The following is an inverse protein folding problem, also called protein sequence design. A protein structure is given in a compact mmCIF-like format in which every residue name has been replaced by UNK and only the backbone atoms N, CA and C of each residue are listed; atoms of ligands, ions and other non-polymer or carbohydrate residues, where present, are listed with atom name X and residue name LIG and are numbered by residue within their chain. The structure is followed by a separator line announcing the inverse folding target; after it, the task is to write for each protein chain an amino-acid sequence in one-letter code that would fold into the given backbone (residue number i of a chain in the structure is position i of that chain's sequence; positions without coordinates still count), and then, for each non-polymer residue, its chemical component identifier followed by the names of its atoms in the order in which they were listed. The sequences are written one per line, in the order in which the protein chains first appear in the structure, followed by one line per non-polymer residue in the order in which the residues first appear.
data_IF_314371696732
#
_entry.id   IF_314371696732
#
_cell.length_a   1.000
_cell.length_b   1.000
_cell.length_c   1.000
_cell.angle_alpha   90.00
_cell.angle_beta   90.00
_cell.angle_gamma   90.00
#
_symmetry.space_group_name_H-M   'P 1'
#
loop_
_entity.id
_entity.type
_entity.pdbx_description
1 polymer ?
#
# COMPACT_ATOMS: atom_id res chain seq x y z
N UNK A 1 -8.67 -21.30 -21.68
CA UNK A 1 -9.35 -20.06 -22.52
C UNK A 1 -7.86 -19.38 -22.23
N UNK A 2 -7.48 -19.12 -23.65
CA UNK A 2 -6.31 -18.85 -23.99
C UNK A 2 -6.36 -16.83 -23.67
N UNK A 3 -5.61 -16.75 -22.80
CA UNK A 3 -5.88 -15.14 -22.32
C UNK A 3 -4.44 -14.89 -22.87
N UNK A 4 -4.80 -13.55 -24.10
CA UNK A 4 -3.98 -12.65 -24.64
C UNK A 4 -3.14 -11.68 -23.52
N UNK A 5 -2.11 -11.11 -23.83
CA UNK A 5 -0.99 -10.52 -23.39
C UNK A 5 -1.72 -9.28 -22.93
N UNK A 6 -3.08 -8.90 -22.12
CA UNK A 6 -3.67 -7.67 -21.94
C UNK A 6 -4.62 -8.27 -20.89
N UNK A 7 -4.18 -9.21 -19.83
CA UNK A 7 -5.14 -9.50 -18.89
C UNK A 7 -4.52 -8.30 -17.78
N UNK A 8 -5.74 -7.62 -17.04
CA UNK A 8 -5.74 -6.13 -16.55
C UNK A 8 -5.14 -6.67 -15.26
N UNK A 9 -3.62 -6.18 -14.92
CA UNK A 9 -3.29 -6.22 -13.62
C UNK A 9 -3.49 -5.25 -12.54
N UNK A 10 -3.91 -6.00 -11.31
CA UNK A 10 -4.78 -4.80 -10.03
C UNK A 10 -3.57 -4.82 -9.13
N UNK A 11 -2.43 -5.40 -9.45
CA UNK A 11 -1.35 -5.07 -8.73
C UNK A 11 -1.05 -3.48 -8.72
N UNK A 12 -0.69 -3.11 -10.56
CA UNK A 12 0.47 -1.91 -10.20
C UNK A 12 -0.92 -0.39 -10.07
N UNK A 13 -2.04 -0.53 -10.04
CA UNK A 13 -3.21 -0.12 -9.88
C UNK A 13 -3.52 0.53 -8.23
N UNK A 14 -3.45 -1.01 -7.58
CA UNK A 14 -3.81 -0.94 -5.91
C UNK A 14 -2.26 -0.45 -5.36
N UNK A 15 -1.16 -0.53 -5.79
CA UNK A 15 0.42 0.45 -6.11
C UNK A 15 0.57 2.05 -5.85
N UNK A 16 -0.26 2.52 -6.79
CA UNK A 16 -0.43 3.66 -7.30
C UNK A 16 -1.80 4.21 -6.24
N UNK A 17 -2.30 3.48 -6.24
CA UNK A 17 -3.55 4.06 -4.96
C UNK A 17 -3.00 4.21 -3.51
N UNK A 18 -2.23 3.59 -3.26
CA UNK A 18 -1.68 3.46 -1.80
C UNK A 18 -0.61 4.42 -1.65
N UNK A 19 -0.14 4.32 -3.02
CA UNK A 19 1.28 5.66 -3.10
C UNK A 19 0.35 7.62 -2.73
N UNK A 20 -0.99 7.72 -3.46
CA UNK A 20 -1.30 9.00 -3.16
C UNK A 20 -2.05 8.82 -2.08
N UNK A 21 -2.84 7.85 -1.18
CA UNK A 21 -3.18 8.22 -0.03
C UNK A 21 -2.06 8.26 1.16
N UNK A 22 -0.84 7.22 0.79
CA UNK A 22 0.23 7.59 1.62
C UNK A 22 0.95 9.25 1.97
N UNK A 23 1.05 10.23 0.24
CA UNK A 23 1.00 10.91 0.45
C UNK A 23 -0.29 12.34 1.08
N UNK A 24 -1.30 11.82 0.92
CA UNK A 24 -2.41 12.15 1.37
C UNK A 24 -2.09 12.40 2.97
N UNK A 25 -2.03 11.03 3.53
CA UNK A 25 -1.91 11.07 5.25
C UNK A 25 -0.88 11.45 5.55
N UNK A 26 0.37 11.84 4.80
CA UNK A 26 1.61 12.75 5.14
C UNK A 26 1.30 14.29 5.54
N UNK A 27 0.16 14.91 4.55
CA UNK A 27 0.15 16.05 4.25
C UNK A 27 -0.82 16.60 5.42
N UNK A 28 -1.98 15.73 5.47
CA UNK A 28 -2.78 15.73 6.87
C UNK A 28 -1.95 15.21 8.21
N UNK A 29 -0.94 14.78 8.16
CA UNK A 29 -0.20 14.86 9.49
C UNK A 29 0.87 15.87 9.87
N UNK A 30 1.06 16.21 8.79
CA UNK A 30 1.87 17.52 9.01
C UNK A 30 0.80 18.84 9.49
N UNK A 31 -0.18 19.08 8.52
CA UNK A 31 -1.25 19.98 9.07
C UNK A 31 -2.14 19.37 10.69
N UNK A 32 -1.68 18.33 11.20
CA UNK A 32 -2.51 17.98 12.18
C UNK A 32 -1.42 18.39 13.72
N UNK A 33 0.01 18.54 13.06
CA UNK A 33 1.00 18.57 14.34
C UNK A 33 0.73 20.00 14.96
N UNK A 34 -0.06 20.99 14.30
CA UNK A 34 -0.61 22.05 14.63
C UNK A 34 -1.51 21.87 15.73
N UNK A 35 -2.60 20.60 15.97
CA UNK A 35 -3.41 20.70 16.69
C UNK A 35 -3.07 20.09 17.92
N UNK A 36 -4.02 19.95 19.18
CA UNK A 36 -3.71 19.30 20.84
C UNK A 36 -2.87 17.77 20.76
N UNK A 37 -3.44 17.18 19.13
CA UNK A 37 -3.22 15.58 19.12
C UNK A 37 -2.05 15.60 18.45
N UNK A 38 -0.96 15.88 19.07
CA UNK A 38 0.34 15.95 18.48
C UNK A 38 0.92 14.71 18.49
N UNK A 39 1.21 13.76 19.12
CA UNK A 39 1.08 12.27 19.22
C UNK A 39 0.65 11.43 18.55
N UNK A 40 -0.60 11.78 17.95
CA UNK A 40 -1.03 10.73 16.89
C UNK A 40 -0.72 11.29 15.33
N UNK A 41 -0.43 12.75 15.46
CA UNK A 41 0.49 13.59 14.21
C UNK A 41 1.42 12.78 14.08
N UNK A 42 2.35 12.50 15.16
CA UNK A 42 3.17 11.65 15.03
C UNK A 42 3.28 10.51 14.37
N UNK A 43 2.42 9.67 15.29
CA UNK A 43 2.21 8.71 14.47
C UNK A 43 1.53 8.08 13.06
N UNK A 44 0.80 8.86 12.61
CA UNK A 44 -0.15 8.87 11.34
C UNK A 44 1.14 9.58 10.23
N UNK A 45 2.39 10.35 10.68
CA UNK A 45 3.33 10.55 10.02
C UNK A 45 4.94 9.63 10.00
N UNK A 46 4.42 8.83 10.89
CA UNK A 46 5.61 7.69 10.77
C UNK A 46 5.01 6.54 9.77
N UNK A 47 3.56 6.57 10.08
CA UNK A 47 3.53 5.42 9.46
C UNK A 47 2.89 5.60 7.69
N UNK A 48 2.81 6.86 7.33
CA UNK A 48 2.65 7.52 6.13
C UNK A 48 4.11 6.86 5.34
N UNK A 49 5.10 7.58 6.30
CA UNK A 49 6.54 7.54 5.65
C UNK A 49 6.69 6.17 5.57
N UNK A 50 6.30 4.85 6.39
CA UNK A 50 6.48 3.23 6.39
C UNK A 50 5.55 2.95 4.89
N UNK A 51 4.68 3.51 4.69
CA UNK A 51 3.81 3.14 3.51
C UNK A 51 4.29 3.44 2.21
N UNK A 52 5.23 4.58 2.46
CA UNK A 52 5.56 4.75 0.81
C UNK A 52 7.28 4.61 0.77
N UNK A 53 8.16 4.43 1.94
CA UNK A 53 8.56 3.39 2.13
C UNK A 53 8.81 1.92 1.36
N UNK A 54 7.85 1.13 1.84
CA UNK A 54 7.12 -0.36 1.22
C UNK A 54 6.72 -0.22 0.16
N UNK A 55 6.30 1.12 -0.67
CA UNK A 55 5.53 0.86 -2.07
C UNK A 55 7.11 1.43 -2.89
N UNK A 56 7.89 2.33 -2.54
CA UNK A 56 8.86 2.31 -3.50
C UNK A 56 10.18 1.44 -2.84
N UNK A 57 10.29 0.81 -3.66
CA UNK A 57 11.45 -0.42 -3.55
C UNK A 57 13.14 0.35 -3.15
N UNK A 58 13.28 1.08 -1.85
CA UNK A 58 14.41 1.17 -1.54
C UNK A 58 15.17 -0.16 -1.90
N UNK A 59 16.88 0.51 -1.46
CA UNK A 59 18.34 -0.98 -2.47
C UNK A 59 18.28 -1.29 -0.58
N UNK A 60 17.64 -1.19 0.30
CA UNK A 60 18.07 -1.35 1.65
C UNK A 60 17.02 -2.82 2.14
N UNK A 61 15.78 -2.66 1.83
CA UNK A 61 14.89 -3.18 1.92
C UNK A 61 14.04 -4.77 1.06
N UNK A 62 15.29 -4.66 0.09
CA UNK A 62 15.54 -6.03 -0.09
C UNK A 62 15.47 -7.77 1.26
N UNK A 63 15.72 -7.31 2.17
CA UNK A 63 15.40 -8.27 3.01
C UNK A 63 13.90 -8.15 3.47
N UNK A 64 12.89 -7.71 3.30
CA UNK A 64 11.29 -7.55 3.43
C UNK A 64 10.56 -7.58 2.57
N UNK A 65 11.16 -9.19 1.66
CA UNK A 65 10.71 -9.83 0.48
C UNK A 65 9.98 -10.39 1.10
N UNK A 66 9.68 -11.05 2.31
CA UNK A 66 8.63 -11.39 2.61
C UNK A 66 6.91 -10.75 3.09
N UNK A 67 6.85 -9.61 3.19
CA UNK A 67 6.01 -8.75 2.87
C UNK A 67 5.61 -7.66 1.79
N UNK A 68 6.58 -7.37 1.16
CA UNK A 68 6.62 -7.63 -0.56
C UNK A 68 5.83 -8.69 -1.49
N UNK A 69 6.64 -9.49 -1.00
CA UNK A 69 5.56 -10.42 -2.10
C UNK A 69 4.49 -11.01 -1.64
N UNK A 70 4.06 -10.48 -0.33
CA UNK A 70 2.76 -11.41 0.17
C UNK A 70 1.42 -10.00 -0.06
N UNK A 71 0.51 -10.31 -0.58
CA UNK A 71 -0.76 -8.66 -0.87
C UNK A 71 -1.68 -9.14 0.35
N UNK A 72 -2.19 -10.48 0.12
CA UNK A 72 -2.80 -10.53 2.44
C UNK A 72 -2.23 -9.31 3.25
N UNK A 73 -0.98 -9.80 3.33
CA UNK A 73 0.07 -8.75 4.72
C UNK A 73 -0.20 -7.42 4.16
N UNK A 74 0.08 -6.83 3.06
CA UNK A 74 -0.10 -5.76 2.65
C UNK A 74 -1.02 -4.68 3.13
N UNK A 75 -2.33 -5.87 2.30
CA UNK A 75 -3.54 -5.11 2.33
C UNK A 75 -4.22 -5.26 4.27
N UNK A 76 -3.62 -6.23 5.14
CA UNK A 76 -3.84 -6.12 6.43
C UNK A 76 -2.98 -5.08 7.23
N UNK A 77 -1.66 -4.72 6.86
CA UNK A 77 -1.01 -3.96 7.25
C UNK A 77 -1.73 -2.31 6.98
N UNK A 78 -2.17 -2.37 5.77
CA UNK A 78 -3.31 -0.99 4.89
C UNK A 78 -4.36 -0.96 5.85
N UNK A 79 -5.11 -1.95 6.23
CA UNK A 79 -5.87 -1.50 7.15
C UNK A 79 -6.00 -1.95 8.50
N UNK A 80 -4.91 -2.27 9.13
CA UNK A 80 -4.54 -1.69 10.53
C UNK A 80 -4.08 0.26 10.54
N UNK A 81 -3.33 0.34 9.02
CA UNK A 81 -3.35 2.35 9.32
C UNK A 81 -4.08 3.08 9.44
N UNK A 82 -5.58 2.23 8.70
CA UNK A 82 -6.51 3.11 8.59
C UNK A 82 -6.87 4.05 10.59
N UNK A 83 -6.62 3.14 11.26
CA UNK A 83 -7.31 3.20 12.40
C UNK A 83 -6.69 4.43 13.03
N UNK A 84 -5.13 4.72 13.16
CA UNK A 84 -5.30 6.32 13.66
C UNK A 84 -5.13 7.12 12.55
N UNK A 85 -5.72 6.61 11.14
CA UNK A 85 -5.82 8.04 10.51
C UNK A 85 -6.99 8.41 10.35
N UNK A 86 -8.40 7.65 11.04
CA UNK A 86 -9.71 8.00 11.73
C UNK A 86 -9.67 8.94 12.86
N UNK A 87 -8.93 9.20 13.52
CA UNK A 87 -8.28 9.97 14.91
C UNK A 87 -8.20 11.15 14.78
N UNK A 88 -7.67 11.79 13.55
CA UNK A 88 -7.46 13.59 12.59
C UNK A 88 -8.48 13.58 11.25
N UNK A 89 -9.34 14.48 11.93
CA UNK A 89 -9.91 15.25 9.93
C UNK A 89 -8.87 15.41 9.32
N UNK A 90 -8.12 15.89 9.21
CA UNK A 90 -7.15 15.97 7.87
C UNK A 90 -6.42 14.45 7.22
N UNK A 91 -6.62 13.65 7.85
CA UNK A 91 -6.25 12.33 7.56
C UNK A 91 -7.72 11.40 6.73
N UNK A 92 -8.70 12.21 6.75
CA UNK A 92 -9.74 11.33 6.50
C UNK A 92 -9.89 10.60 5.15
N UNK A 93 -9.25 11.96 4.03
CA UNK A 93 -9.39 12.22 3.03
C UNK A 93 -8.07 10.63 2.46
N UNK A 94 -7.11 10.85 2.52
CA UNK A 94 -6.49 10.00 3.10
C UNK A 94 -6.29 7.98 3.08
N UNK A 95 -7.05 8.36 4.27
CA UNK A 95 -8.07 6.92 4.88
C UNK A 95 -8.38 6.11 4.02
N UNK A 96 -9.89 7.05 3.46
CA UNK A 96 -10.54 6.55 2.41
C UNK A 96 -9.44 6.05 1.28
N UNK A 97 -8.89 6.36 0.84
CA UNK A 97 -8.32 6.47 -0.23
C UNK A 97 -7.16 4.93 0.14
N UNK A 98 -6.67 5.36 1.04
CA UNK A 98 -5.77 3.64 1.80
C UNK A 98 -6.99 2.21 1.64
N UNK A 99 -8.07 2.50 2.43
CA UNK A 99 -9.35 1.81 2.57
C UNK A 99 -9.81 1.13 0.84
N UNK A 100 -10.03 1.76 -0.07
CA UNK A 100 -9.62 1.92 -1.23
C UNK A 100 -8.78 0.71 -1.76
N UNK A 101 -7.55 1.44 -1.63
CA UNK A 101 -6.66 0.67 -2.12
C UNK A 101 -6.51 -0.82 -0.76
N UNK A 102 -6.75 -1.22 -0.07
CA UNK A 102 -6.47 -2.44 0.93
C UNK A 102 -7.59 -3.15 0.36
N UNK A 103 -8.49 -2.67 -0.11
CA UNK A 103 -9.49 -3.61 -0.91
C UNK A 103 -9.24 -4.07 -2.43
N UNK A 104 -8.63 -3.27 -2.93
CA UNK A 104 -8.32 -3.72 -4.82
C UNK A 104 -6.76 -4.50 -4.30
N UNK A 105 -6.00 -4.65 -3.00
CA UNK A 105 -5.34 -5.34 -3.03
C UNK A 105 -5.62 -6.93 -2.25
N UNK A 106 -6.74 -6.84 -1.95
CA UNK A 106 -7.35 -8.14 -1.45
C UNK A 106 -8.02 -8.97 -2.88
N UNK A 107 -8.48 -7.49 -3.54
CA UNK A 107 -9.12 -8.37 -4.94
C UNK A 107 -8.02 -9.40 -6.22
N UNK A 108 -6.71 -8.43 -5.81
CA UNK A 108 -5.98 -8.86 -6.67
C UNK A 108 -5.34 -10.51 -5.68
N UNK A 109 -5.14 -10.38 -4.71
CA UNK A 109 -4.78 -11.84 -3.71
C UNK A 109 -5.95 -12.60 -4.49
N UNK A 110 -7.49 -12.50 -4.52
CA UNK A 110 -8.31 -13.39 -4.58
C UNK A 110 -8.23 -13.82 -6.22
N UNK A 111 -7.80 -12.90 -6.90
CA UNK A 111 -7.72 -12.81 -8.58
C UNK A 111 -6.02 -13.82 -8.59
N UNK A 112 -4.99 -14.40 -7.34
CA UNK A 112 -4.34 -15.47 -7.40
C UNK A 112 -2.59 -14.35 -8.26
N UNK A 113 -2.68 -13.31 -8.07
CA UNK A 113 -1.81 -12.24 -8.49
C UNK A 113 -0.67 -12.79 -7.70
N UNK A 114 0.82 -12.43 -7.76
CA UNK A 114 1.68 -12.59 -6.59
C UNK A 114 1.98 -11.46 -6.43
N UNK A 115 2.90 -10.90 -5.23
CA UNK A 115 3.15 -9.63 -4.77
C UNK A 115 5.19 -9.50 -5.34
N UNK A 116 5.57 -10.77 -6.37
CA UNK A 116 6.64 -10.47 -6.79
C UNK A 116 7.03 -9.60 -7.83
N UNK A 117 8.16 -8.79 -7.83
CA UNK A 117 8.42 -7.59 -8.75
C UNK A 117 8.23 -8.54 -10.21
N UNK A 118 7.83 -7.24 -11.03
CA UNK A 118 7.97 -7.94 -12.92
C UNK A 118 9.05 -7.90 -12.95
N UNK A 119 10.07 -9.33 -12.89
CA UNK A 119 11.12 -9.36 -13.33
C UNK A 119 11.63 -11.00 -13.18
N UNK A 120 10.82 -11.50 -11.80
CA UNK A 120 12.23 -12.83 -11.77
C UNK A 120 10.50 -13.78 -12.24
N UNK A 121 10.18 -14.43 -13.33
CA UNK A 121 9.47 -15.02 -13.39
C UNK A 121 9.26 -15.51 -15.08
N UNK A 122 9.52 -14.84 -15.82
CA UNK A 122 9.45 -15.51 -17.17
C UNK A 122 10.78 -16.55 -17.79
N UNK A 123 10.73 -17.55 -17.01
CA UNK A 123 11.41 -18.23 -17.41
C UNK A 123 11.70 -20.06 -16.59
N UNK A 124 10.27 -20.32 -16.92
CA UNK A 124 10.43 -21.92 -16.94
C UNK A 124 8.51 -22.03 -16.99
N UNK A 125 7.81 -22.13 -17.69
CA UNK A 125 7.35 -23.22 -18.22
C UNK A 125 6.66 -23.45 -19.69
N UNK A 126 8.05 -23.81 -20.16
CA UNK A 126 7.68 -24.67 -21.26
C UNK A 126 7.71 -26.40 -20.49
N UNK A 127 6.13 -26.66 -20.76
CA UNK A 127 5.81 -27.79 -21.46
C UNK A 127 4.16 -28.17 -21.54
#
# INVERSE_FOLDING_TARGET
MTAGKFAFQWRPWANLQAYYAAVFILIGSVISAWFPNRFVAGANLFISLLIIGLEHPFPYMDKLGFVSNNLYLRALLYAACVVPGLIQAPTHTGVLCLSCAALTYLWAAVCGESGAPAGKGSGKSAT
#
